data_IF_740753096286
#
_entry.id   IF_740753096286
#
_cell.length_a   1.000
_cell.length_b   1.000
_cell.length_c   1.000
_cell.angle_alpha   90.00
_cell.angle_beta   90.00
_cell.angle_gamma   90.00
#
_symmetry.space_group_name_H-M   'P 1'
#
loop_
_entity.id
_entity.type
_entity.pdbx_description
1 polymer ?
#
# COMPACT_ATOMS: atom_id res chain seq x y z
N UNK A 1 -7.87 14.10 26.69
CA UNK A 1 -6.76 13.18 26.32
C UNK A 1 -7.27 12.73 24.90
N UNK A 2 -6.39 12.93 23.87
CA UNK A 2 -6.58 11.89 22.66
C UNK A 2 -5.98 10.96 23.03
N UNK A 3 -6.39 9.65 23.05
CA UNK A 3 -5.85 8.12 22.34
C UNK A 3 -5.72 8.06 21.10
N UNK A 4 -4.39 8.58 21.07
CA UNK A 4 -3.38 8.06 19.47
C UNK A 4 -3.78 6.41 19.58
N UNK A 5 -4.69 6.25 18.37
CA UNK A 5 -4.98 4.55 18.34
C UNK A 5 -3.56 4.00 18.55
N UNK A 6 -3.27 3.22 19.44
CA UNK A 6 -2.38 2.16 19.58
C UNK A 6 -1.62 1.54 18.42
N UNK A 7 -1.06 1.36 17.34
CA UNK A 7 -0.98 0.15 16.31
C UNK A 7 -0.52 -0.88 16.99
N UNK A 8 -1.55 -1.94 15.91
CA UNK A 8 -1.41 -3.68 16.60
C UNK A 8 0.21 -3.91 16.73
N UNK A 9 1.40 -3.45 16.18
CA UNK A 9 2.63 -3.87 15.87
C UNK A 9 3.09 -2.88 17.79
N UNK A 10 2.93 -2.42 18.08
CA UNK A 10 3.32 -1.88 19.26
C UNK A 10 2.68 -2.14 20.38
N UNK A 11 1.23 -2.17 20.59
CA UNK A 11 1.03 -2.83 21.42
C UNK A 11 1.30 -4.62 21.89
N UNK A 12 1.45 -5.13 20.57
CA UNK A 12 1.85 -6.61 20.62
C UNK A 12 3.62 -6.53 21.30
N UNK A 13 4.20 -5.70 21.16
CA UNK A 13 5.55 -5.72 21.87
C UNK A 13 5.48 -5.11 23.17
N UNK A 14 4.25 -4.72 23.69
CA UNK A 14 4.30 -3.97 25.05
C UNK A 14 3.89 -5.36 25.69
N UNK A 15 2.75 -6.13 24.93
CA UNK A 15 1.95 -6.91 26.07
C UNK A 15 2.92 -8.17 26.21
N UNK A 16 3.90 -8.73 24.92
CA UNK A 16 5.10 -9.32 25.19
C UNK A 16 6.04 -9.12 25.95
N UNK A 17 6.38 -7.98 26.30
CA UNK A 17 7.66 -7.47 27.33
C UNK A 17 6.80 -7.50 28.79
N UNK A 18 5.74 -7.59 29.00
CA UNK A 18 4.77 -7.33 30.29
C UNK A 18 4.68 -9.05 30.71
N UNK A 19 4.34 -9.83 30.03
CA UNK A 19 4.31 -11.38 29.59
C UNK A 19 5.54 -11.99 30.28
N UNK A 20 6.60 -11.61 29.39
CA UNK A 20 8.17 -11.98 29.92
C UNK A 20 8.71 -10.98 30.44
N UNK A 21 8.28 -10.11 31.33
CA UNK A 21 9.13 -9.37 32.26
C UNK A 21 10.34 -8.58 31.66
N UNK A 22 10.02 -8.54 30.25
CA UNK A 22 11.56 -7.88 29.61
C UNK A 22 11.67 -6.12 29.73
N UNK A 23 13.07 -6.00 29.10
CA UNK A 23 13.55 -4.71 29.20
C UNK A 23 14.13 -4.32 27.96
N UNK A 24 13.39 -2.64 27.53
CA UNK A 24 14.36 -2.29 26.37
C UNK A 24 15.26 -3.11 25.88
N UNK A 25 16.52 -3.72 26.86
CA UNK A 25 17.98 -3.98 26.76
C UNK A 25 17.71 -5.36 26.21
N UNK A 26 16.84 -5.95 26.14
CA UNK A 26 16.76 -7.79 25.72
C UNK A 26 16.18 -7.53 24.42
N UNK A 27 15.71 -6.26 23.61
CA UNK A 27 15.20 -6.35 22.54
C UNK A 27 16.80 -5.90 21.60
N UNK A 28 17.67 -5.26 22.24
CA UNK A 28 18.99 -4.52 21.20
C UNK A 28 19.89 -5.44 21.69
N UNK A 29 20.00 -5.90 22.71
CA UNK A 29 21.47 -6.89 23.18
C UNK A 29 21.60 -8.15 22.14
N UNK A 30 20.66 -8.81 22.15
CA UNK A 30 20.45 -10.43 21.39
C UNK A 30 21.24 -10.39 19.63
N UNK A 31 20.16 -8.81 19.34
CA UNK A 31 20.37 -8.49 18.08
C UNK A 31 21.75 -8.47 17.25
N UNK A 32 23.02 -8.80 17.68
CA UNK A 32 23.94 -8.22 17.39
C UNK A 32 24.50 -7.34 16.34
N UNK A 33 23.62 -6.00 16.91
CA UNK A 33 23.61 -4.91 15.98
C UNK A 33 22.57 -4.78 15.11
N UNK A 34 22.26 -5.90 14.77
CA UNK A 34 21.03 -5.84 13.97
C UNK A 34 19.50 -4.65 14.36
N UNK A 35 19.51 -4.79 15.66
CA UNK A 35 18.47 -4.05 16.00
C UNK A 35 19.41 -2.84 17.63
N UNK A 36 19.07 -1.36 17.44
CA UNK A 36 20.14 -0.65 17.98
C UNK A 36 19.18 -0.13 18.96
N UNK A 37 19.97 0.02 19.96
CA UNK A 37 19.08 0.96 21.43
C UNK A 37 18.06 1.93 20.57
N UNK A 38 18.89 2.85 19.67
CA UNK A 38 17.74 4.28 19.43
C UNK A 38 16.91 3.87 18.67
N UNK A 39 16.86 2.48 17.85
CA UNK A 39 15.50 1.81 17.30
C UNK A 39 14.81 1.47 18.24
N UNK A 40 15.26 0.89 18.99
CA UNK A 40 14.33 -0.22 20.27
C UNK A 40 13.71 1.12 20.62
N UNK A 41 14.28 2.23 21.56
CA UNK A 41 13.71 3.51 22.02
C UNK A 41 12.29 4.11 21.26
N UNK A 42 12.45 4.43 19.75
CA UNK A 42 11.75 5.13 19.24
C UNK A 42 10.74 4.15 19.11
N UNK A 43 10.18 2.84 18.86
CA UNK A 43 9.89 1.81 18.56
C UNK A 43 8.50 2.09 19.78
N UNK A 44 9.48 1.79 21.04
CA UNK A 44 8.62 1.62 22.56
C UNK A 44 7.88 3.10 22.35
N UNK A 45 8.66 4.32 22.44
CA UNK A 45 7.63 5.67 22.30
C UNK A 45 6.78 6.06 21.03
N UNK A 46 6.79 4.77 19.75
CA UNK A 46 5.49 4.74 19.19
C UNK A 46 5.69 6.08 17.65
N UNK A 47 7.28 6.07 17.71
CA UNK A 47 7.42 6.80 16.61
C UNK A 47 8.06 6.10 15.59
N UNK A 48 8.31 4.66 15.52
CA UNK A 48 8.88 4.24 14.34
C UNK A 48 8.16 2.53 14.44
N UNK A 49 8.35 2.09 13.08
CA UNK A 49 8.03 1.06 12.46
C UNK A 49 8.95 0.84 12.03
N UNK A 50 9.52 -0.77 12.09
CA UNK A 50 10.35 -1.02 11.25
C UNK A 50 10.21 -1.62 9.58
N UNK A 51 10.97 -1.43 8.70
CA UNK A 51 10.93 -1.50 7.43
C UNK A 51 11.38 -3.05 6.91
N UNK A 52 12.49 -2.98 7.51
CA UNK A 52 13.69 -4.26 7.08
C UNK A 52 12.44 -5.68 8.23
N UNK A 53 12.23 -6.78 7.17
CA UNK A 53 12.05 -7.62 8.05
C UNK A 53 13.23 -8.64 8.87
N UNK A 54 14.21 -8.57 8.77
CA UNK A 54 15.27 -8.81 9.29
C UNK A 54 15.03 -8.30 10.60
N UNK A 55 15.28 -7.16 10.68
CA UNK A 55 15.09 -6.37 11.97
C UNK A 55 13.86 -6.45 12.94
N UNK A 56 12.33 -7.13 11.68
CA UNK A 56 11.25 -7.73 12.54
C UNK A 56 11.06 -8.95 13.18
N UNK A 57 12.01 -9.70 12.58
CA UNK A 57 12.43 -11.09 13.13
C UNK A 57 13.26 -11.08 13.96
N UNK A 58 14.36 -10.04 14.12
CA UNK A 58 15.07 -9.92 15.04
C UNK A 58 14.13 -9.73 16.63
N UNK A 59 13.64 -8.55 16.48
CA UNK A 59 12.56 -8.05 17.89
C UNK A 59 11.84 -9.32 17.78
N UNK A 60 10.65 -10.18 16.84
CA UNK A 60 9.95 -11.12 17.28
C UNK A 60 11.03 -12.14 18.21
N UNK A 61 11.60 -12.49 17.86
CA UNK A 61 12.72 -13.57 18.33
C UNK A 61 13.08 -13.23 20.02
N UNK A 62 13.68 -11.63 20.08
CA UNK A 62 13.82 -11.10 21.45
C UNK A 62 12.57 -11.13 22.16
N UNK A 63 11.67 -10.84 21.99
CA UNK A 63 10.40 -10.51 22.64
C UNK A 63 9.78 -12.15 22.94
N UNK A 64 9.81 -13.26 22.16
CA UNK A 64 9.18 -14.54 22.10
C UNK A 64 8.13 -14.42 21.34
N UNK A 65 7.68 -13.87 20.51
CA UNK A 65 6.69 -13.58 19.72
C UNK A 65 6.73 -14.00 18.08
N UNK A 66 6.27 -15.11 17.51
CA UNK A 66 6.13 -15.62 16.29
C UNK A 66 6.66 -14.12 15.26
N UNK A 67 7.43 -14.34 14.39
CA UNK A 67 8.28 -13.32 13.58
C UNK A 67 6.71 -13.23 12.26
N UNK A 68 6.15 -14.52 11.63
CA UNK A 68 5.21 -13.31 10.72
C UNK A 68 4.08 -12.97 11.21
N UNK A 69 3.43 -13.14 12.53
CA UNK A 69 2.37 -12.00 13.11
C UNK A 69 3.09 -10.97 13.65
N UNK A 70 4.51 -10.81 14.08
CA UNK A 70 4.87 -9.08 13.92
C UNK A 70 4.94 -8.45 12.97
N UNK A 71 5.56 -9.18 11.70
CA UNK A 71 5.45 -8.72 10.27
C UNK A 71 4.40 -8.49 10.16
N UNK A 72 3.35 -8.65 9.75
CA UNK A 72 1.72 -9.28 9.77
C UNK A 72 1.22 -7.39 10.52
N UNK A 73 1.59 -7.52 11.23
CA UNK A 73 1.22 -6.04 12.44
C UNK A 73 1.78 -5.18 11.95
N UNK A 74 3.41 -5.06 11.76
CA UNK A 74 3.96 -4.25 11.40
C UNK A 74 3.50 -3.56 9.94
N UNK A 75 3.42 -4.82 9.13
CA UNK A 75 2.68 -4.04 7.43
C UNK A 75 1.33 -3.07 7.87
N UNK A 76 0.71 -3.72 8.29
CA UNK A 76 -1.01 -2.99 9.00
C UNK A 76 -0.62 -2.30 9.52
N UNK A 77 0.14 -1.73 10.48
CA UNK A 77 0.03 -0.40 11.02
C UNK A 77 1.03 0.84 10.25
N UNK A 78 1.54 0.79 9.50
CA UNK A 78 2.42 1.21 8.36
C UNK A 78 1.48 1.74 7.30
N UNK A 79 0.88 0.65 6.75
CA UNK A 79 -0.54 0.88 6.42
C UNK A 79 -1.45 1.62 6.94
N UNK A 80 -2.07 1.74 8.34
CA UNK A 80 -3.10 2.47 9.10
C UNK A 80 -2.27 4.09 9.11
N UNK A 81 -0.81 3.89 9.43
CA UNK A 81 -0.27 5.81 9.75
C UNK A 81 -0.45 6.35 8.37
N UNK A 82 -0.45 5.97 6.85
CA UNK A 82 -0.67 6.05 5.71
C UNK A 82 -2.18 6.80 5.68
N UNK A 83 -3.08 5.69 5.58
CA UNK A 83 -4.44 6.31 5.59
C UNK A 83 -4.70 7.13 6.67
N UNK A 84 -3.84 7.83 7.81
CA UNK A 84 -4.02 8.83 8.79
C UNK A 84 -3.82 10.35 8.09
N UNK A 85 -2.67 10.20 7.18
CA UNK A 85 -2.65 10.94 6.55
C UNK A 85 -3.35 11.68 5.40
N UNK A 86 -4.18 10.37 4.62
CA UNK A 86 -5.16 10.40 3.91
C UNK A 86 -6.19 10.84 5.16
N UNK A 87 -6.50 11.80 6.28
CA UNK A 87 -7.59 12.65 6.28
C UNK A 87 -8.44 12.98 5.62
N UNK A 88 -9.07 12.38 4.86
CA UNK A 88 -11.27 12.54 4.38
C UNK A 88 -11.37 13.75 5.67
N UNK A 89 -11.68 14.64 5.37
CA UNK A 89 -12.42 15.71 6.15
C UNK A 89 -13.83 15.23 6.07
N UNK A 90 -14.50 14.59 7.31
CA UNK A 90 -16.16 13.84 7.22
C UNK A 90 -16.83 14.69 6.91
N UNK A 91 -16.31 16.58 7.13
CA UNK A 91 -17.49 17.09 6.77
C UNK A 91 -17.55 17.76 5.11
N UNK A 92 -17.28 17.06 3.66
CA UNK A 92 -17.21 17.10 2.67
C UNK A 92 -18.23 16.14 2.67
N UNK A 93 -18.69 15.35 3.00
CA UNK A 93 -19.95 14.50 2.34
C UNK A 93 -21.45 14.81 2.46
N UNK A 94 -21.32 15.87 3.16
CA UNK A 94 -22.58 16.48 3.16
C UNK A 94 -22.51 17.95 2.53
N UNK A 95 -22.40 18.43 1.51
CA UNK A 95 -22.59 19.77 1.74
C UNK A 95 -21.76 20.48 0.40
N UNK A 96 -22.72 20.20 -1.05
CA UNK A 96 -22.55 21.47 -2.47
C UNK A 96 -21.66 22.56 -1.63
N UNK A 97 -19.60 22.16 -2.05
CA UNK A 97 -19.14 23.41 -2.24
C UNK A 97 -19.01 23.84 -3.41
N UNK A 98 -18.97 25.15 -4.36
CA UNK A 98 -18.63 25.31 -5.64
C UNK A 98 -17.39 25.06 -5.77
N UNK A 99 -17.04 24.36 -6.27
CA UNK A 99 -15.69 24.04 -7.38
C UNK A 99 -14.94 22.98 -7.80
N UNK A 100 -15.57 21.66 -7.19
CA UNK A 100 -15.13 19.98 -7.76
C UNK A 100 -14.73 20.27 -9.30
N UNK A 101 -13.71 20.21 -9.75
CA UNK A 101 -13.21 19.76 -11.04
C UNK A 101 -13.43 18.42 -11.54
N UNK A 102 -14.90 17.40 -11.50
CA UNK A 102 -14.96 16.73 -12.07
C UNK A 102 -13.89 16.01 -13.59
N UNK A 103 -12.84 14.81 -13.09
CA UNK A 103 -12.55 14.58 -14.28
C UNK A 103 -12.68 13.62 -14.86
N UNK A 104 -12.41 13.52 -16.75
CA UNK A 104 -13.26 12.09 -17.17
C UNK A 104 -11.84 11.58 -17.41
N UNK A 105 -11.83 10.65 -17.14
CA UNK A 105 -10.72 9.39 -16.85
C UNK A 105 -11.15 7.86 -17.97
N UNK A 106 -10.29 6.85 -18.62
CA UNK A 106 -10.64 6.08 -19.24
C UNK A 106 -10.36 5.16 -18.51
N UNK A 107 -11.27 3.98 -18.35
CA UNK A 107 -12.34 3.12 -17.08
C UNK A 107 -11.75 1.88 -18.46
N UNK A 108 -10.81 1.04 -17.26
CA UNK A 108 -9.81 -0.24 -17.87
C UNK A 108 -10.86 -1.58 -17.37
N UNK A 109 -11.35 -2.18 -17.09
CA UNK A 109 -11.54 -3.56 -16.25
C UNK A 109 -9.58 -4.22 -16.30
N UNK A 110 -9.48 -4.47 -14.71
CA UNK A 110 -8.28 -5.33 -14.46
C UNK A 110 -7.64 -6.33 -15.21
N UNK A 111 -8.70 -7.58 -15.77
CA UNK A 111 -8.32 -8.56 -16.66
C UNK A 111 -7.78 -8.34 -18.08
N UNK A 112 -8.50 -6.71 -18.47
CA UNK A 112 -8.24 -6.11 -20.20
C UNK A 112 -6.95 -5.41 -20.00
N UNK A 113 -6.39 -4.96 -18.69
CA UNK A 113 -4.80 -4.28 -18.68
C UNK A 113 -4.11 -4.28 -19.97
N UNK A 114 -4.06 -5.34 -20.37
CA UNK A 114 -2.84 -5.16 -21.30
C UNK A 114 -3.71 -4.95 -22.81
N UNK A 115 -4.63 -5.73 -22.58
CA UNK A 115 -5.34 -4.69 -24.06
C UNK A 115 -5.18 -3.50 -24.64
N UNK A 116 -5.28 -2.26 -23.61
CA UNK A 116 -5.63 -1.47 -23.67
C UNK A 116 -5.02 -0.17 -23.07
N UNK A 117 -3.51 -0.66 -22.35
CA UNK A 117 -2.52 -0.16 -21.98
C UNK A 117 -1.63 -0.14 -23.69
N UNK A 118 -1.24 1.00 -23.74
CA UNK A 118 0.63 0.85 -24.81
C UNK A 118 1.23 0.67 -24.25
N UNK A 119 2.53 0.30 -24.96
CA UNK A 119 4.01 0.15 -24.61
C UNK A 119 4.98 1.39 -23.84
N UNK A 120 3.93 2.62 -23.86
CA UNK A 120 4.44 3.78 -23.41
C UNK A 120 3.35 4.11 -22.32
N UNK A 121 2.66 3.19 -21.56
CA UNK A 121 1.59 3.61 -20.56
C UNK A 121 0.66 4.05 -21.03
N UNK A 122 0.33 4.79 -22.34
CA UNK A 122 -1.24 5.38 -22.39
C UNK A 122 -2.28 4.42 -22.58
N UNK A 123 -3.78 4.92 -22.51
CA UNK A 123 -4.66 3.95 -22.85
C UNK A 123 -4.83 4.57 -24.28
N UNK A 124 -5.00 3.56 -24.97
CA UNK A 124 -4.97 3.90 -26.60
C UNK A 124 -6.21 2.92 -27.58
N UNK A 125 -7.14 2.77 -26.45
CA UNK A 125 -8.26 2.03 -27.14
C UNK A 125 -9.44 3.19 -26.46
N UNK A 126 -10.92 3.17 -26.84
CA UNK A 126 -12.01 3.72 -26.71
C UNK A 126 -12.33 1.96 -25.32
N UNK A 127 -11.60 2.91 -23.97
CA UNK A 127 -12.15 1.98 -22.74
C UNK A 127 -13.12 2.88 -22.28
N UNK A 128 -14.07 2.30 -21.51
CA UNK A 128 -15.25 3.21 -20.80
C UNK A 128 -14.71 4.47 -20.38
N UNK A 129 -15.72 5.26 -19.83
CA UNK A 129 -15.26 6.46 -19.25
C UNK A 129 -15.70 6.67 -17.74
N UNK A 130 -14.79 6.43 -16.57
CA UNK A 130 -15.00 6.85 -14.99
C UNK A 130 -15.16 8.23 -15.07
N UNK A 131 -16.23 9.13 -14.30
CA UNK A 131 -15.93 10.61 -13.87
C UNK A 131 -15.50 10.35 -12.38
N UNK A 132 -13.99 10.67 -11.73
CA UNK A 132 -13.78 10.99 -11.18
C UNK A 132 -13.76 11.99 -10.45
N UNK A 133 -14.51 12.20 -8.72
CA UNK A 133 -14.96 13.68 -8.41
C UNK A 133 -14.37 14.06 -7.02
N UNK A 134 -13.55 12.87 -6.91
CA UNK A 134 -12.30 13.54 -5.74
C UNK A 134 -10.84 13.59 -6.11
N UNK A 135 -10.24 13.40 -7.21
CA UNK A 135 -8.71 13.73 -7.43
C UNK A 135 -8.37 14.38 -8.44
N UNK A 136 -7.30 15.11 -8.12
CA UNK A 136 -6.71 16.14 -9.24
C UNK A 136 -5.50 14.89 -9.91
N UNK A 137 -5.48 14.58 -10.64
CA UNK A 137 -4.86 13.81 -11.12
C UNK A 137 -4.67 14.35 -12.76
N UNK A 138 -3.03 14.19 -13.13
CA UNK A 138 -2.76 14.51 -14.25
C UNK A 138 -3.70 14.04 -15.58
N UNK A 139 -3.47 14.64 -16.82
CA UNK A 139 -4.27 14.58 -18.06
C UNK A 139 -4.02 13.33 -18.39
N UNK A 140 -3.46 12.63 -18.34
CA UNK A 140 -3.20 10.99 -18.83
C UNK A 140 -3.86 10.20 -17.80
N UNK A 141 -4.58 10.11 -16.52
CA UNK A 141 -4.68 9.37 -15.76
C UNK A 141 -5.96 8.69 -16.03
N UNK A 142 -6.14 7.58 -15.57
CA UNK A 142 -7.22 6.65 -16.31
C UNK A 142 -7.25 5.88 -14.84
N UNK A 143 -8.70 4.97 -15.28
CA UNK A 143 -9.12 4.36 -13.80
C UNK A 143 -9.22 2.82 -14.14
N UNK A 144 -9.13 2.13 -13.34
CA UNK A 144 -9.16 0.34 -13.06
C UNK A 144 -10.01 0.01 -12.50
N UNK A 145 -11.06 -0.78 -13.25
CA UNK A 145 -11.98 -1.71 -12.39
C UNK A 145 -11.35 -3.00 -11.96
N UNK A 146 -12.09 -3.14 -10.93
CA UNK A 146 -10.93 -4.45 -9.86
C UNK A 146 -12.43 -5.18 -10.51
N UNK A 147 -12.05 -6.58 -10.80
CA UNK A 147 -12.84 -7.24 -11.51
C UNK A 147 -12.38 -9.14 -10.49
N UNK A 148 -11.05 -9.09 -9.98
CA UNK A 148 -10.92 -10.41 -9.37
C UNK A 148 -9.67 -10.01 -7.94
N UNK A 149 -10.02 -10.96 -7.17
CA UNK A 149 -9.95 -10.86 -5.80
C UNK A 149 -8.07 -10.62 -5.78
N UNK A 150 -7.45 -10.88 -6.23
CA UNK A 150 -6.09 -10.66 -6.55
C UNK A 150 -5.27 -10.06 -5.56
N UNK A 151 -5.86 -8.50 -5.37
CA UNK A 151 -5.44 -7.60 -4.06
C UNK A 151 -6.18 -7.65 -2.80
N UNK A 152 -7.17 -8.23 -3.01
CA UNK A 152 -7.71 -8.69 -1.49
C UNK A 152 -6.28 -8.56 -0.22
N UNK A 153 -6.96 -8.33 1.00
CA UNK A 153 -7.69 -6.89 1.63
C UNK A 153 -7.66 -5.51 0.99
N UNK A 154 -6.78 -5.45 0.63
CA UNK A 154 -6.26 -4.54 0.16
C UNK A 154 -7.10 -3.37 -1.12
N UNK A 155 -7.38 -4.10 -1.80
CA UNK A 155 -8.49 -3.67 -3.30
C UNK A 155 -9.41 -5.06 -2.96
N UNK A 156 -11.21 -4.78 -3.08
CA UNK A 156 -11.63 -5.28 -3.16
C UNK A 156 -12.41 -5.17 -4.95
N UNK A 157 -13.18 -6.82 -4.73
CA UNK A 157 -13.69 -6.62 -6.37
C UNK A 157 -14.51 -5.63 -6.33
N UNK A 158 -14.62 -4.64 -7.29
CA UNK A 158 -15.62 -3.85 -8.08
C UNK A 158 -15.42 -2.70 -7.19
N UNK A 159 -13.98 -2.33 -6.82
CA UNK A 159 -13.30 -1.28 -6.52
C UNK A 159 -12.88 -0.66 -7.73
N UNK A 160 -12.41 0.75 -7.74
CA UNK A 160 -11.87 1.73 -8.74
C UNK A 160 -11.09 2.06 -8.43
N UNK A 161 -9.58 1.57 -8.99
CA UNK A 161 -8.17 2.21 -8.25
C UNK A 161 -8.10 3.28 -9.53
N UNK A 162 -8.09 4.78 -9.14
CA UNK A 162 -7.35 5.94 -10.02
C UNK A 162 -6.04 5.96 -10.25
N UNK A 163 -5.47 5.81 -11.41
CA UNK A 163 -3.48 5.60 -11.64
C UNK A 163 -3.24 6.99 -12.49
N UNK A 164 -2.32 7.53 -11.92
CA UNK A 164 -1.69 8.67 -12.25
C UNK A 164 -0.32 8.64 -12.98
N UNK A 165 0.01 8.77 -14.44
CA UNK A 165 1.00 9.08 -14.99
C UNK A 165 1.96 10.04 -14.70
N UNK A 166 1.69 10.69 -13.88
CA UNK A 166 2.60 11.80 -13.54
C UNK A 166 3.66 11.30 -12.24
N UNK A 167 3.20 10.69 -11.33
CA UNK A 167 3.51 10.24 -10.66
C UNK A 167 3.92 9.25 -10.04
N UNK A 168 5.90 9.75 -9.72
CA UNK A 168 6.50 8.75 -8.75
C UNK A 168 5.56 7.51 -8.35
N UNK A 169 6.40 6.47 -8.09
CA UNK A 169 5.97 4.68 -7.83
C UNK A 169 6.96 5.09 -6.39
N UNK A 170 6.23 5.50 -4.99
CA UNK A 170 7.32 4.73 -3.82
C UNK A 170 7.57 3.60 -3.51
N UNK A 171 8.72 3.11 -2.77
CA UNK A 171 8.72 2.22 -2.22
C UNK A 171 7.88 1.14 -1.64
N UNK A 172 6.30 1.28 -1.74
CA UNK A 172 5.41 0.31 -1.48
C UNK A 172 4.19 0.54 -1.62
N UNK A 173 3.89 1.20 -3.23
CA UNK A 173 2.81 2.02 -4.01
C UNK A 173 2.15 0.44 -4.49
N UNK A 174 0.72 1.12 -4.66
CA UNK A 174 0.03 0.52 -5.78
C UNK A 174 0.41 0.86 -7.05
N UNK A 175 0.34 0.27 -8.08
CA UNK A 175 0.81 0.84 -9.21
C UNK A 175 0.51 -0.55 -10.96
N UNK A 176 0.85 0.17 -11.74
CA UNK A 176 0.54 -0.55 -12.86
C UNK A 176 2.14 -0.44 -13.57
N UNK A 177 2.49 -1.76 -13.86
CA UNK A 177 4.22 -1.78 -14.23
C UNK A 177 4.23 -2.69 -15.76
N UNK A 178 4.91 -1.95 -16.74
CA UNK A 178 4.82 -2.30 -18.22
C UNK A 178 6.15 -2.55 -18.45
N UNK A 179 6.13 -3.90 -18.69
CA UNK A 179 7.61 -4.54 -19.28
C UNK A 179 7.27 -4.55 -20.93
N UNK A 180 8.59 -4.58 -21.87
CA UNK A 180 8.72 -5.44 -22.94
C UNK A 180 7.48 -6.49 -22.95
N UNK A 181 7.48 -7.72 -22.24
CA UNK A 181 7.16 -8.67 -22.33
C UNK A 181 5.37 -8.64 -21.75
N UNK A 182 5.32 -7.66 -20.94
CA UNK A 182 4.33 -7.92 -20.32
C UNK A 182 3.62 -6.61 -19.11
N UNK A 183 2.47 -6.42 -18.73
CA UNK A 183 1.70 -5.75 -18.17
C UNK A 183 1.33 -6.03 -16.90
N UNK A 184 2.03 -5.81 -15.58
CA UNK A 184 1.56 -6.14 -14.33
C UNK A 184 0.55 -5.37 -13.26
N UNK A 185 -0.10 -5.60 -12.57
CA UNK A 185 -0.94 -4.80 -11.56
C UNK A 185 -1.02 -5.35 -10.40
N UNK A 186 -0.29 -4.50 -9.61
CA UNK A 186 -0.27 -4.53 -7.93
C UNK A 186 0.58 -3.83 -7.02
N UNK A 187 1.25 -4.57 -5.97
CA UNK A 187 2.03 -3.71 -4.86
C UNK A 187 3.16 -4.05 -5.60
N UNK A 188 3.80 -2.75 -5.53
CA UNK A 188 5.23 -2.52 -6.30
C UNK A 188 6.18 -1.93 -4.88
N UNK A 189 6.84 -3.12 -5.08
CA UNK A 189 7.80 -2.72 -4.45
C UNK A 189 9.23 -2.45 -5.00
N UNK A 190 10.00 -1.26 -4.34
CA UNK A 190 11.10 -0.62 -5.76
C UNK A 190 12.35 -1.08 -4.77
N UNK A 191 13.57 -1.67 -5.20
CA UNK A 191 14.82 -1.99 -4.92
C UNK A 191 15.50 -1.12 -6.25
N UNK A 192 16.99 -1.47 -5.35
CA UNK A 192 18.21 -0.06 -6.32
C UNK A 192 17.50 -0.70 -7.64
N UNK A 193 18.10 -1.94 -8.02
CA UNK A 193 18.05 -2.70 -9.29
C UNK A 193 16.69 -3.13 -10.18
N UNK A 194 15.59 -3.41 -9.73
CA UNK A 194 14.22 -4.36 -9.89
C UNK A 194 13.62 -3.60 -8.91
N UNK A 195 11.77 -4.03 -9.76
CA UNK A 195 11.10 -3.67 -9.21
C UNK A 195 10.60 -4.87 -8.67
N UNK A 196 9.55 -5.19 -7.37
CA UNK A 196 9.06 -6.80 -7.49
C UNK A 196 7.61 -6.36 -7.35
N UNK A 197 6.88 -6.54 -7.85
CA UNK A 197 4.72 -6.82 -8.17
C UNK A 197 4.91 -7.88 -7.41
N UNK A 198 3.95 -7.66 -6.46
CA UNK A 198 3.01 -8.85 -5.55
C UNK A 198 1.76 -8.95 -5.81
N UNK A 199 1.41 -9.65 -6.56
CA UNK A 199 -0.43 -10.15 -6.49
C UNK A 199 -0.51 -10.58 -4.58
N UNK A 200 -1.64 -9.85 -4.01
CA UNK A 200 -1.88 -10.40 -2.72
C UNK A 200 -2.22 -11.75 -2.70
N UNK A 201 -3.67 -12.05 -3.35
CA UNK A 201 -4.18 -13.23 -3.06
C UNK A 201 -3.68 -14.79 -3.19
N UNK A 202 -2.82 -14.86 -4.85
CA UNK A 202 -2.29 -15.33 -5.18
C UNK A 202 -0.39 -15.99 -4.68
N UNK A 203 0.25 -14.89 -4.29
CA UNK A 203 1.39 -15.03 -3.54
C UNK A 203 2.31 -14.74 -4.86
N UNK A 204 1.71 -14.51 -5.93
CA UNK A 204 2.62 -14.47 -6.74
C UNK A 204 3.18 -13.24 -7.07
N UNK A 205 4.34 -13.54 -7.13
CA UNK A 205 5.88 -12.27 -7.24
C UNK A 205 6.48 -12.52 -8.51
N UNK A 206 6.84 -11.04 -9.27
CA UNK A 206 7.39 -10.93 -10.37
C UNK A 206 8.61 -10.07 -10.19
N UNK A 207 9.51 -10.39 -10.20
CA UNK A 207 10.80 -9.90 -10.06
C UNK A 207 11.01 -9.12 -11.61
N UNK A 208 10.93 -7.63 -12.10
CA UNK A 208 11.22 -7.00 -13.13
C UNK A 208 12.17 -6.09 -12.63
N UNK A 209 13.70 -6.81 -13.58
CA UNK A 209 14.41 -5.60 -13.42
C UNK A 209 13.99 -4.35 -14.33
N UNK A 210 14.66 -3.06 -13.88
CA UNK A 210 14.38 -1.69 -14.05
C UNK A 210 14.92 -1.43 -15.44
N UNK A 211 16.10 -1.96 -16.37
CA UNK A 211 16.12 -2.10 -17.55
C UNK A 211 15.18 -2.87 -18.27
N UNK A 212 14.18 -3.75 -17.85
CA UNK A 212 13.33 -4.16 -19.16
C UNK A 212 12.03 -3.64 -18.62
N UNK A 213 11.63 -2.36 -17.27
CA UNK A 213 10.56 -1.81 -17.59
C UNK A 213 10.67 -0.48 -18.21
N UNK A 214 9.38 -0.63 -19.16
CA UNK A 214 9.01 0.70 -19.81
C UNK A 214 8.27 1.75 -19.13
N UNK A 215 7.11 1.59 -18.62
CA UNK A 215 6.66 2.65 -17.42
C UNK A 215 6.37 2.06 -16.13
N UNK A 216 6.19 2.93 -15.40
CA UNK A 216 5.45 2.21 -13.80
C UNK A 216 4.56 3.76 -13.22
N UNK A 217 3.31 3.18 -13.36
CA UNK A 217 2.41 4.21 -12.48
C UNK A 217 1.59 4.19 -11.37
N UNK A 218 1.95 4.90 -10.65
CA UNK A 218 0.78 5.09 -9.13
C UNK A 218 -0.47 5.06 -9.68
N UNK A 219 -1.00 3.72 -8.69
CA UNK A 219 -2.29 4.26 -8.42
C UNK A 219 -2.20 5.01 -7.28
N UNK A 220 -2.76 6.09 -7.34
CA UNK A 220 -3.45 7.54 -6.41
C UNK A 220 -4.49 7.62 -5.45
N UNK A 221 -5.76 6.92 -5.92
CA UNK A 221 -6.88 6.74 -4.72
C UNK A 221 -7.63 5.57 -5.39
N UNK A 222 -8.28 5.08 -4.42
CA UNK A 222 -9.41 3.90 -4.09
C UNK A 222 -10.17 4.12 -4.15
N UNK A 223 -11.62 4.32 -5.28
CA UNK A 223 -13.04 4.95 -4.53
C UNK A 223 -13.83 3.26 -4.55
N UNK A 224 -14.04 2.78 -3.45
CA UNK A 224 -14.46 1.98 -2.67
C UNK A 224 -15.60 1.71 -2.95
N UNK A 225 -16.60 0.33 -3.43
CA UNK A 225 -17.40 0.40 -3.75
C UNK A 225 -18.57 0.31 -2.82
N UNK A 226 -19.75 1.05 -2.57
CA UNK A 226 -20.62 1.27 -1.67
C UNK A 226 -21.38 -0.16 -1.48
N UNK A 227 -20.82 -1.15 -0.17
CA UNK A 227 -21.75 -2.04 -0.25
C UNK A 227 -23.00 -1.94 0.07
N UNK A 228 -23.93 -2.94 -0.78
CA UNK A 228 -25.45 -2.22 -0.42
C UNK A 228 -25.73 -3.07 1.14
N UNK A 229 -26.22 -1.57 1.48
CA UNK A 229 -26.90 -2.38 3.26
C UNK A 229 -28.10 -2.78 2.96
N UNK A 230 -27.22 -4.20 3.32
CA UNK A 230 -28.28 -5.20 3.79
C UNK A 230 -29.46 -5.02 4.64
N UNK A 231 -30.61 -4.79 3.70
CA UNK A 231 -31.98 -4.96 4.82
C UNK A 231 -31.94 -6.30 5.94
#
# INVERSE_FOLDING_TARGET
>A
MNKKIRGLFLSTIENYMAENDLRPADIYKPSKGKVTQTLTHRILAGTAIPDNPEIIDAIAIAIGADPKLLRRYAAMDRCSSICSSLKVDKNEVLGTSMGTKTYKVPLIKQDKIRKYISKEGYVNKDAGIFITPVVDCGPQAYAIKIVNDDLYPKVERGDICIVDVGEEVDRFDFGVIGTKKDIFFGMIRVYDSFYVVETIQHFTTHNIEKENTLFVHRVVDIIRRKKLKTK
#
